data_IF_488383144595
#
_entry.id   IF_488383144595
#
_cell.length_a   1.000
_cell.length_b   1.000
_cell.length_c   1.000
_cell.angle_alpha   90.00
_cell.angle_beta   90.00
_cell.angle_gamma   90.00
#
_symmetry.space_group_name_H-M   'P 1'
#
loop_
_entity.id
_entity.type
_entity.pdbx_description
1 polymer ?
#
# COMPACT_ATOMS: atom_id res chain seq x y z
N UNK A 1 -2.51 10.32 -1.64
CA UNK A 1 -2.11 8.99 -1.17
C UNK A 1 -0.75 9.18 -0.56
N UNK A 2 -0.68 8.27 0.71
CA UNK A 2 0.04 8.17 1.31
C UNK A 2 0.78 6.54 1.69
N UNK A 3 2.05 6.69 2.37
CA UNK A 3 2.35 5.12 2.77
C UNK A 3 2.42 5.58 4.33
N UNK A 4 2.11 3.99 4.79
CA UNK A 4 1.92 4.11 6.46
C UNK A 4 3.55 3.14 6.79
N UNK A 5 4.32 2.36 5.73
CA UNK A 5 5.63 1.77 6.03
C UNK A 5 6.45 2.86 4.48
N UNK A 6 7.34 2.32 4.42
CA UNK A 6 8.34 2.53 3.57
C UNK A 6 9.69 1.35 3.82
N UNK A 7 8.95 0.27 3.52
CA UNK A 7 9.57 -0.97 3.58
C UNK A 7 10.91 -0.99 2.58
N UNK A 8 11.42 -0.20 2.14
CA UNK A 8 12.60 -0.22 1.35
C UNK A 8 13.75 0.85 1.17
N UNK A 9 13.67 1.40 2.16
CA UNK A 9 14.66 1.83 2.51
C UNK A 9 15.90 1.66 2.46
N UNK A 10 17.05 2.35 2.24
CA UNK A 10 18.46 1.95 2.26
C UNK A 10 19.42 1.58 3.28
N UNK A 11 18.16 2.68 4.22
CA UNK A 11 19.23 2.74 5.60
C UNK A 11 17.87 2.22 6.50
N UNK A 12 18.68 1.51 7.48
CA UNK A 12 17.97 0.91 8.56
C UNK A 12 17.18 2.24 9.35
N UNK A 13 18.19 3.14 10.16
CA UNK A 13 17.84 4.11 10.61
C UNK A 13 17.06 5.08 10.24
N UNK A 14 16.87 4.88 8.39
CA UNK A 14 15.70 5.90 7.86
C UNK A 14 14.05 5.90 8.78
N UNK A 15 13.36 6.54 9.03
CA UNK A 15 11.97 6.78 9.24
C UNK A 15 10.95 5.85 8.34
N UNK A 16 10.56 5.01 8.88
CA UNK A 16 9.37 4.13 7.95
C UNK A 16 8.17 4.70 7.88
N UNK A 17 7.65 4.96 8.89
CA UNK A 17 6.16 5.25 8.57
C UNK A 17 5.37 5.43 10.70
N UNK A 18 4.54 5.85 10.73
CA UNK A 18 4.05 5.48 11.91
C UNK A 18 3.26 3.78 12.18
N UNK A 19 3.67 2.93 10.99
CA UNK A 19 2.87 1.56 10.92
C UNK A 19 2.04 1.38 10.69
N UNK A 20 1.09 0.16 10.11
CA UNK A 20 -0.11 -0.26 9.30
C UNK A 20 -1.51 0.34 10.21
N UNK A 21 -1.23 -0.37 11.72
CA UNK A 21 -2.62 0.17 12.30
C UNK A 21 -2.57 1.49 12.42
N UNK A 22 -1.76 2.49 13.11
CA UNK A 22 -1.70 3.84 12.96
C UNK A 22 -2.00 4.28 11.58
N UNK A 23 -1.31 4.04 10.97
CA UNK A 23 -0.87 4.92 9.50
C UNK A 23 -2.81 4.75 8.81
N UNK A 24 -2.79 3.35 8.67
CA UNK A 24 -4.53 3.18 8.11
C UNK A 24 -5.23 4.36 9.31
N UNK A 25 -5.61 4.05 9.99
CA UNK A 25 -6.62 5.16 11.23
C UNK A 25 -5.92 6.38 10.53
N UNK A 26 -5.41 7.31 10.03
CA UNK A 26 -4.99 8.47 10.39
C UNK A 26 -5.43 8.58 8.16
N UNK A 27 -5.01 7.77 7.57
CA UNK A 27 -5.97 7.54 6.47
C UNK A 27 -7.30 7.78 6.17
N UNK A 28 -8.49 7.00 7.31
CA UNK A 28 -9.12 6.86 7.48
C UNK A 28 -10.16 7.76 7.72
N UNK A 29 -9.46 8.66 8.64
CA UNK A 29 -9.64 9.93 9.36
C UNK A 29 -9.86 11.03 8.13
N UNK A 30 -8.51 11.35 7.13
CA UNK A 30 -7.91 11.70 6.12
C UNK A 30 -9.48 11.41 5.56
N UNK A 31 -9.90 10.56 4.79
CA UNK A 31 -11.12 9.83 3.89
C UNK A 31 -12.24 10.60 4.15
N UNK A 32 -12.98 10.27 5.62
CA UNK A 32 -14.00 10.89 6.47
C UNK A 32 -13.71 12.47 5.92
N UNK A 33 -12.65 13.12 6.64
CA UNK A 33 -12.85 14.59 6.45
C UNK A 33 -12.91 15.42 5.33
N UNK A 34 -12.04 14.70 3.97
CA UNK A 34 -11.83 15.50 2.84
C UNK A 34 -12.93 14.85 2.14
N UNK A 35 -13.39 13.26 2.19
CA UNK A 35 -14.27 13.14 1.23
C UNK A 35 -13.34 11.96 -0.33
N UNK A 36 -12.21 12.62 0.05
CA UNK A 36 -11.41 12.16 -1.12
C UNK A 36 -10.73 10.26 -0.68
N UNK A 37 -10.60 9.68 -2.10
CA UNK A 37 -10.53 8.90 -2.34
C UNK A 37 -8.76 8.49 -1.66
N UNK A 38 -8.85 7.15 -1.52
CA UNK A 38 -6.90 6.85 -0.96
C UNK A 38 -6.66 6.01 -1.36
N UNK A 39 -5.43 5.97 -1.64
CA UNK A 39 -4.32 5.03 -2.01
C UNK A 39 -3.42 4.59 -1.21
N UNK A 40 -2.87 3.69 -0.93
CA UNK A 40 -1.41 3.22 -0.07
C UNK A 40 -1.10 1.99 -0.47
N UNK A 41 0.24 1.62 -0.87
CA UNK A 41 0.61 0.55 -0.92
C UNK A 41 0.81 -0.24 0.32
N UNK A 42 0.81 -1.70 -0.24
CA UNK A 42 0.98 -2.98 0.69
C UNK A 42 2.30 -3.41 -0.02
N UNK A 43 3.43 -3.84 1.11
CA UNK A 43 4.23 -4.57 1.18
C UNK A 43 4.37 -6.07 1.40
N UNK A 44 3.31 -6.73 2.42
CA UNK A 44 2.70 -8.22 2.15
C UNK A 44 1.99 -8.48 1.66
N UNK A 45 1.56 -9.77 1.28
CA UNK A 45 0.00 -10.74 1.27
C UNK A 45 -1.08 -10.16 2.22
N UNK A 46 -0.29 -10.41 3.21
CA UNK A 46 -1.42 -10.13 4.41
C UNK A 46 -1.94 -8.99 4.71
N UNK A 47 -1.10 -7.86 4.13
CA UNK A 47 -1.35 -6.46 4.49
C UNK A 47 -2.84 -6.04 3.73
N UNK A 48 -3.13 -6.62 2.64
CA UNK A 48 -3.90 -6.35 1.46
C UNK A 48 -5.63 -6.49 2.20
N UNK A 49 -5.75 -7.61 3.21
CA UNK A 49 -7.19 -7.42 3.44
C UNK A 49 -7.61 -6.09 4.40
N UNK A 50 -6.50 -6.07 5.29
CA UNK A 50 -6.62 -4.79 6.57
C UNK A 50 -6.41 -3.03 5.14
N UNK A 51 -5.60 -3.50 4.37
CA UNK A 51 -5.41 -1.85 3.85
C UNK A 51 -6.78 -1.73 2.70
N UNK A 52 -7.34 -2.72 2.45
CA UNK A 52 -8.42 -2.83 1.75
C UNK A 52 -9.63 -2.23 1.91
N UNK A 53 -9.28 -2.56 3.86
CA UNK A 53 -10.93 -1.51 4.10
C UNK A 53 -10.58 -0.16 4.41
N UNK A 54 -9.81 0.43 4.00
CA UNK A 54 -9.43 2.16 4.11
C UNK A 54 -9.39 2.57 2.81
N UNK A 55 -8.09 1.83 2.36
CA UNK A 55 -8.24 2.20 0.52
C UNK A 55 -8.70 1.81 -0.37
N UNK A 56 -9.20 2.83 -1.10
CA UNK A 56 -10.09 2.48 -2.33
C UNK A 56 -8.96 2.41 -3.65
N UNK A 57 -7.89 2.28 -3.65
CA UNK A 57 -6.63 1.43 -4.51
C UNK A 57 -5.59 1.02 -3.92
N UNK A 58 -5.37 -0.11 -4.08
CA UNK A 58 -4.07 -0.72 -3.65
C UNK A 58 -3.42 -0.71 -4.27
N UNK A 59 -1.77 -0.44 -4.16
CA UNK A 59 -0.98 0.09 -5.00
C UNK A 59 0.24 -1.37 -4.52
N UNK A 60 0.68 -1.60 -5.81
CA UNK A 60 2.21 -2.65 -5.62
C UNK A 60 3.46 -2.04 -5.77
N UNK A 61 4.35 -1.81 -5.11
CA UNK A 61 5.55 -1.08 -4.99
C UNK A 61 6.33 -1.47 -6.51
N UNK A 62 6.90 -0.75 -6.84
CA UNK A 62 8.11 -1.13 -7.88
C UNK A 62 8.45 -2.69 -7.94
N UNK A 63 9.28 -2.63 -6.92
CA UNK A 63 10.12 -3.66 -6.69
C UNK A 63 9.65 -4.91 -6.33
N UNK A 64 8.11 -5.13 -6.13
CA UNK A 64 7.47 -6.35 -5.93
C UNK A 64 6.40 -6.38 -6.87
N UNK A 65 6.74 -5.49 -8.19
CA UNK A 65 5.41 -6.37 -9.51
C UNK A 65 5.70 -7.37 -10.15
N UNK A 66 6.66 -7.96 -9.73
CA UNK A 66 6.46 -9.23 -10.09
C UNK A 66 6.51 -10.36 -9.22
N UNK A 67 5.74 -10.08 -8.04
CA UNK A 67 5.80 -10.97 -6.90
C UNK A 67 3.99 -11.55 -7.16
N UNK A 68 4.21 -12.46 -7.45
CA UNK A 68 2.88 -13.00 -7.61
C UNK A 68 1.59 -13.21 -6.27
N UNK A 69 2.08 -13.39 -5.40
CA UNK A 69 0.79 -13.56 -3.97
C UNK A 69 0.87 -12.35 -3.40
N UNK A 70 1.33 -11.49 -3.00
CA UNK A 70 0.67 -9.70 -3.42
C UNK A 70 -0.01 -9.33 -3.95
N UNK A 71 0.25 -9.85 -5.83
CA UNK A 71 -0.52 -9.42 -6.44
C UNK A 71 -2.04 -9.65 -6.36
N UNK A 72 -2.08 -11.50 -6.57
CA UNK A 72 -3.36 -11.72 -5.82
C UNK A 72 -3.96 -11.58 -4.60
N UNK A 73 -3.38 -11.33 -4.11
CA UNK A 73 -3.84 -10.81 -3.02
C UNK A 73 -4.42 -9.71 -2.72
N UNK A 74 -4.18 -8.67 -3.37
CA UNK A 74 -4.17 -7.25 -3.86
C UNK A 74 -5.75 -7.16 -5.14
N UNK A 75 -5.57 -8.21 -5.47
CA UNK A 75 -6.62 -8.86 -6.54
C UNK A 75 -7.84 -9.15 -5.87
N UNK A 76 -7.83 -10.18 -4.89
CA UNK A 76 -8.84 -10.52 -4.11
C UNK A 76 -9.75 -9.95 -3.44
N UNK A 77 -8.91 -8.60 -3.02
CA UNK A 77 -9.74 -7.53 -2.31
C UNK A 77 -11.40 -7.05 -2.78
N UNK A 78 -11.24 -7.06 -4.15
CA UNK A 78 -11.99 -6.54 -5.03
C UNK A 78 -11.97 -4.69 -5.40
N UNK A 79 -10.49 -4.50 -4.48
CA UNK A 79 -10.06 -3.00 -5.07
C UNK A 79 -9.26 -2.71 -6.21
N UNK A 80 -9.49 -1.68 -6.88
CA UNK A 80 -8.34 -1.27 -7.70
C UNK A 80 -7.11 -1.51 -7.57
N UNK A 81 -6.47 -1.99 -8.23
CA UNK A 81 -5.12 -2.48 -8.09
C UNK A 81 -3.93 -1.48 -8.96
N UNK A 82 -3.31 -0.71 -8.70
CA UNK A 82 -2.28 0.16 -8.88
C UNK A 82 -0.60 -0.16 -8.91
N UNK A 83 -0.27 -0.69 -10.06
CA UNK A 83 1.13 -1.59 -10.20
C UNK A 83 2.52 -0.49 -10.70
N UNK A 84 3.32 -0.62 -9.95
CA UNK A 84 4.30 0.44 -10.47
C UNK A 84 5.39 -0.09 -11.25
N UNK A 85 5.59 -0.21 -12.51
CA UNK A 85 6.42 -0.82 -13.32
C UNK A 85 7.66 -0.26 -12.66
N UNK A 86 8.39 -1.86 -12.29
CA UNK A 86 9.37 -2.34 -12.13
C UNK A 86 10.43 -1.72 -12.69
N UNK A 87 11.60 -1.27 -12.55
CA UNK A 87 12.84 -0.30 -12.84
C UNK A 87 13.40 -1.38 -13.97
N UNK A 88 13.42 -2.67 -13.46
CA UNK A 88 14.13 -3.75 -14.31
C UNK A 88 13.36 -4.47 -15.15
N UNK A 89 12.20 -3.92 -15.83
CA UNK A 89 11.34 -4.54 -16.75
C UNK A 89 11.72 -3.83 -18.14
N UNK A 90 12.01 -4.38 -19.07
CA UNK A 90 12.26 -3.69 -20.08
C UNK A 90 10.91 -2.85 -20.70
#
# INVERSE_FOLDING_TARGET
KASYDKANRTSRVSFRGPGMQKGLRILEKVKKSTGLAICTDIHSPQDAMAASGVADVLQIPAFLCRQTDIILAASNTGKPVNIKKGQFLA
#
